data_IF_420038904909
#
_entry.id   IF_420038904909
#
_cell.length_a   1.000
_cell.length_b   1.000
_cell.length_c   1.000
_cell.angle_alpha   90.00
_cell.angle_beta   90.00
_cell.angle_gamma   90.00
#
_symmetry.space_group_name_H-M   'P 1'
#
loop_
_entity.id
_entity.type
_entity.pdbx_description
1 polymer ?
#
# COMPACT_ATOMS: atom_id res chain seq x y z
N UNK A 1 17.36 48.06 -7.58
CA UNK A 1 17.27 46.23 -8.28
C UNK A 1 16.51 45.70 -7.45
N UNK A 2 14.59 45.58 -7.97
CA UNK A 2 13.70 44.63 -7.62
C UNK A 2 13.87 42.85 -7.69
N UNK A 3 13.94 42.82 -6.73
CA UNK A 3 13.61 40.91 -6.46
C UNK A 3 13.55 40.04 -5.29
N UNK A 4 12.22 39.94 -4.67
CA UNK A 4 12.08 38.99 -3.74
C UNK A 4 10.68 38.89 -3.12
N UNK A 5 9.72 38.18 -4.61
CA UNK A 5 9.06 38.12 -4.16
C UNK A 5 8.94 35.80 -4.60
N UNK A 6 9.64 35.29 -3.78
CA UNK A 6 9.74 34.24 -3.42
C UNK A 6 8.31 33.87 -3.26
N UNK A 7 7.11 33.70 -4.19
CA UNK A 7 5.83 33.25 -4.15
C UNK A 7 5.55 32.29 -3.22
N UNK A 8 4.99 32.05 -2.01
CA UNK A 8 4.81 31.46 -1.48
C UNK A 8 3.57 30.27 -1.35
N UNK A 9 3.32 29.59 -2.50
CA UNK A 9 2.49 28.81 -3.37
C UNK A 9 3.09 28.00 -2.51
N UNK A 10 2.14 26.85 -1.75
CA UNK A 10 2.31 25.65 -1.49
C UNK A 10 2.57 24.80 -2.71
N UNK A 11 3.65 23.85 -2.80
CA UNK A 11 4.28 23.14 -3.95
C UNK A 11 2.36 22.53 -3.82
N UNK A 12 2.28 22.34 -5.31
CA UNK A 12 0.77 21.31 -5.62
C UNK A 12 0.31 20.11 -4.76
N UNK A 13 1.70 19.03 -4.54
CA UNK A 13 1.46 17.88 -3.98
C UNK A 13 0.74 18.24 -2.56
N UNK A 14 1.62 19.16 -1.21
CA UNK A 14 0.98 19.09 -0.08
C UNK A 14 -0.66 20.00 -0.07
N UNK A 15 -1.03 20.41 -1.10
CA UNK A 15 -2.69 20.50 -0.98
C UNK A 15 -3.64 19.53 -1.09
N UNK A 16 -2.71 18.55 -2.56
CA UNK A 16 -3.49 17.55 -2.43
C UNK A 16 -3.71 16.60 -1.38
N UNK A 17 -2.53 16.35 -0.67
CA UNK A 17 -2.27 15.85 0.86
C UNK A 17 -3.51 16.35 2.09
N UNK A 18 -3.93 17.48 1.96
CA UNK A 18 -5.37 18.06 2.83
C UNK A 18 -6.34 17.12 2.56
N UNK A 19 -6.45 16.89 1.16
CA UNK A 19 -7.58 16.57 0.76
C UNK A 19 -7.66 14.80 0.97
N UNK A 20 -8.89 13.80 1.57
CA UNK A 20 -8.51 12.66 1.54
C UNK A 20 -8.86 12.24 -0.54
N UNK A 21 -9.95 12.95 -0.85
CA UNK A 21 -10.08 12.61 -2.32
C UNK A 21 -8.92 12.50 -3.36
N UNK A 22 -7.76 12.82 -2.85
CA UNK A 22 -6.57 13.51 -3.64
C UNK A 22 -5.14 13.11 -3.15
N UNK A 23 -5.50 12.55 -1.57
CA UNK A 23 -4.73 11.97 -0.74
C UNK A 23 -3.74 10.91 -1.25
N UNK A 24 -2.16 11.50 -1.56
CA UNK A 24 -1.11 10.94 -2.13
C UNK A 24 -1.20 10.68 -3.94
N UNK A 25 -2.26 11.33 -4.17
CA UNK A 25 -2.50 11.39 -5.81
C UNK A 25 -2.91 12.68 -5.94
N UNK A 26 -3.83 12.84 -6.93
CA UNK A 26 -3.89 14.23 -7.46
C UNK A 26 -5.41 14.35 -7.87
N UNK A 27 -5.66 15.83 -8.02
CA UNK A 27 -6.67 16.68 -8.29
C UNK A 27 -6.49 17.01 -10.29
N UNK A 28 -7.57 16.38 -10.94
CA UNK A 28 -7.43 16.76 -12.04
C UNK A 28 -8.64 17.49 -12.69
N UNK A 29 -8.60 17.69 -14.29
CA UNK A 29 -9.98 18.23 -14.48
C UNK A 29 -10.79 17.55 -14.79
N UNK A 30 -10.97 15.97 -15.06
CA UNK A 30 -12.23 15.61 -15.26
C UNK A 30 -12.19 14.33 -14.37
N UNK A 31 -11.08 14.27 -13.57
CA UNK A 31 -11.63 13.04 -12.21
C UNK A 31 -10.45 13.60 -10.79
N UNK A 32 -10.49 12.80 -9.74
CA UNK A 32 -9.78 13.22 -9.03
C UNK A 32 -9.49 11.58 -8.19
N UNK A 33 -8.23 11.67 -7.99
CA UNK A 33 -7.72 10.34 -7.71
C UNK A 33 -6.66 10.25 -6.24
N UNK A 34 -7.32 9.32 -5.38
CA UNK A 34 -6.15 8.64 -4.36
C UNK A 34 -5.73 7.79 -4.28
N UNK A 35 -4.66 7.45 -3.48
CA UNK A 35 -3.93 6.28 -3.82
C UNK A 35 -3.75 5.55 -1.60
N UNK A 36 -3.68 4.36 -1.66
CA UNK A 36 -2.64 3.91 -0.70
C UNK A 36 -1.84 3.18 -1.56
N UNK A 37 -1.28 1.85 -0.20
CA UNK A 37 -0.15 1.33 -0.41
C UNK A 37 -0.35 0.25 -1.67
N UNK A 38 -1.94 -0.32 -1.47
CA UNK A 38 -2.58 -1.09 -2.35
C UNK A 38 -3.62 -1.00 -3.66
N UNK A 39 -4.09 0.14 -3.27
CA UNK A 39 -5.46 -0.01 -4.02
C UNK A 39 -5.33 1.86 -4.52
N UNK A 40 -6.03 2.10 -5.50
CA UNK A 40 -6.04 3.87 -6.18
C UNK A 40 -7.62 4.01 -5.93
N UNK A 41 -8.36 4.93 -6.21
CA UNK A 41 -9.45 5.23 -6.05
C UNK A 41 -9.71 6.38 -6.56
N UNK A 42 -10.70 6.44 -7.81
CA UNK A 42 -10.89 7.55 -8.58
C UNK A 42 -11.93 7.73 -8.90
N UNK A 43 -12.54 8.86 -8.67
CA UNK A 43 -13.78 9.88 -8.52
C UNK A 43 -13.87 10.42 -9.67
N UNK A 44 -14.56 9.95 -10.56
CA UNK A 44 -15.01 10.41 -11.70
C UNK A 44 -16.95 11.48 -11.89
N UNK A 45 -16.75 12.76 -11.34
CA UNK A 45 -17.72 13.34 -11.44
C UNK A 45 -19.28 13.10 -12.15
N UNK A 46 -20.66 12.81 -11.94
CA UNK A 46 -21.24 12.96 -12.99
C UNK A 46 -22.36 13.67 -12.84
N UNK A 47 -23.08 13.89 -13.96
CA UNK A 47 -24.12 15.35 -13.90
C UNK A 47 -25.23 14.43 -13.16
N UNK A 48 -26.28 15.63 -12.54
CA UNK A 48 -27.16 15.52 -11.19
C UNK A 48 -28.28 14.43 -11.65
N UNK A 49 -28.60 14.25 -12.61
CA UNK A 49 -29.59 13.29 -13.16
C UNK A 49 -29.26 11.91 -13.55
N UNK A 50 -27.36 11.32 -13.35
CA UNK A 50 -27.02 10.23 -13.44
C UNK A 50 -27.53 9.83 -11.57
N UNK A 51 -28.83 9.06 -11.72
CA UNK A 51 -28.72 8.50 -10.40
C UNK A 51 -28.71 6.59 -10.29
N UNK A 52 -28.51 6.40 -11.46
CA UNK A 52 -28.92 4.64 -11.70
C UNK A 52 -27.81 4.16 -12.20
N UNK A 53 -27.00 2.75 -12.20
CA UNK A 53 -25.74 2.52 -12.35
C UNK A 53 -26.78 1.99 -13.92
N UNK A 54 -27.93 1.53 -14.76
CA UNK A 54 -28.10 1.27 -15.94
C UNK A 54 -27.48 3.14 -16.58
N UNK A 55 -27.39 3.80 -15.90
CA UNK A 55 -27.39 5.60 -16.82
C UNK A 55 -25.42 5.48 -17.19
N UNK A 56 -24.63 4.37 -16.42
CA UNK A 56 -23.53 4.58 -16.15
C UNK A 56 -22.83 3.20 -17.26
N UNK A 57 -21.55 3.48 -17.73
CA UNK A 57 -20.85 2.09 -18.00
C UNK A 57 -19.25 2.56 -18.00
N UNK A 58 -18.76 1.23 -17.25
CA UNK A 58 -17.51 1.02 -16.65
C UNK A 58 -17.12 0.13 -17.28
N UNK A 59 -15.65 0.44 -17.83
CA UNK A 59 -15.07 -1.05 -18.09
C UNK A 59 -13.43 -0.78 -17.90
N UNK A 60 -13.64 -1.82 -17.47
CA UNK A 60 -12.15 -2.11 -16.73
C UNK A 60 -11.09 -3.31 -17.42
N UNK A 61 -9.97 -2.78 -17.59
CA UNK A 61 -9.05 -4.02 -18.16
C UNK A 61 -7.83 -4.18 -17.31
N UNK A 62 -6.82 -5.00 -17.38
CA UNK A 62 -5.84 -4.89 -16.81
C UNK A 62 -5.00 -3.97 -17.00
N UNK A 63 -5.20 -3.36 -18.39
CA UNK A 63 -4.46 -1.82 -18.07
C UNK A 63 -4.87 -0.68 -19.10
N UNK A 64 -6.21 -0.93 -18.75
CA UNK A 64 -7.10 0.01 -19.29
C UNK A 64 -8.29 0.57 -18.54
N UNK A 65 -8.84 2.06 -18.06
CA UNK A 65 -10.29 2.23 -17.96
C UNK A 65 -11.16 3.14 -18.41
N UNK A 66 -12.30 2.76 -18.40
CA UNK A 66 -13.19 4.08 -19.37
C UNK A 66 -14.51 4.03 -18.58
N UNK A 67 -15.40 4.99 -18.07
CA UNK A 67 -15.94 5.84 -17.31
C UNK A 67 -16.86 6.31 -18.18
N UNK A 68 -17.64 6.12 -18.80
CA UNK A 68 -19.06 6.87 -19.69
C UNK A 68 -20.18 7.32 -18.61
N UNK A 69 -21.01 7.71 -19.44
CA UNK A 69 -22.67 7.91 -19.19
C UNK A 69 -23.67 7.52 -20.32
N UNK A 70 -24.36 7.13 -20.22
CA UNK A 70 -25.39 6.84 -21.29
C UNK A 70 -26.56 7.19 -21.30
N UNK A 71 -26.70 8.53 -22.24
CA UNK A 71 -28.22 9.32 -22.25
C UNK A 71 -28.75 9.24 -23.34
N UNK A 72 -30.27 9.30 -23.60
CA UNK A 72 -30.84 9.49 -24.61
C UNK A 72 -30.31 9.99 -25.98
N UNK A 73 -28.99 10.62 -26.09
CA UNK A 73 -28.48 11.20 -26.91
C UNK A 73 -26.98 10.36 -28.00
N UNK A 74 -26.88 9.00 -26.75
CA UNK A 74 -26.22 7.78 -26.65
C UNK A 74 -25.07 8.43 -25.53
N UNK A 75 -23.64 7.53 -26.00
CA UNK A 75 -23.03 7.60 -24.72
C UNK A 75 -21.85 8.71 -24.63
N UNK A 76 -21.52 9.23 -23.49
CA UNK A 76 -21.05 10.16 -23.06
C UNK A 76 -19.56 9.93 -22.13
N UNK A 77 -17.85 9.71 -23.02
CA UNK A 77 -16.92 9.17 -22.38
C UNK A 77 -16.10 10.37 -21.22
N UNK A 78 -16.37 10.13 -19.95
CA UNK A 78 -15.80 11.11 -19.21
C UNK A 78 -14.61 10.85 -18.81
N UNK A 79 -14.32 10.00 -18.52
CA UNK A 79 -12.71 9.47 -18.70
C UNK A 79 -12.18 8.04 -19.26
N UNK A 80 -10.89 8.08 -20.15
CA UNK A 80 -10.70 6.57 -20.98
C UNK A 80 -9.23 7.25 -21.14
N UNK A 81 -8.22 5.95 -21.09
CA UNK A 81 -7.08 5.65 -21.05
C UNK A 81 -6.55 4.79 -20.62
N UNK A 82 -5.36 4.15 -21.00
CA UNK A 82 -4.39 3.20 -20.85
C UNK A 82 -3.95 3.56 -19.47
N UNK A 83 -3.95 2.67 -18.38
CA UNK A 83 -3.48 2.68 -17.12
C UNK A 83 -1.91 3.28 -17.09
N UNK A 84 -0.92 3.60 -16.26
CA UNK A 84 0.16 3.58 -16.13
C UNK A 84 1.20 1.90 -16.00
N UNK A 85 0.56 1.16 -15.10
CA UNK A 85 0.68 0.39 -14.98
C UNK A 85 -0.65 -1.02 -14.69
N UNK A 86 -0.09 -1.78 -14.36
CA UNK A 86 -1.31 -2.88 -14.38
C UNK A 86 -2.15 -3.23 -12.86
N UNK A 87 -3.68 -3.63 -12.84
CA UNK A 87 -4.49 -3.71 -12.21
C UNK A 87 -4.94 -5.34 -12.21
N UNK A 88 -5.16 -5.35 -10.81
CA UNK A 88 -6.22 -6.77 -10.69
C UNK A 88 -7.45 -6.52 -11.00
N UNK A 89 -8.00 -6.89 -11.92
CA UNK A 89 -9.44 -7.01 -12.20
C UNK A 89 -10.37 -7.21 -11.62
N UNK A 90 -9.91 -8.68 -10.91
CA UNK A 90 -10.86 -9.38 -9.96
C UNK A 90 -11.02 -8.82 -8.77
N UNK A 91 -9.94 -7.63 -8.16
CA UNK A 91 -10.20 -7.10 -6.68
C UNK A 91 -10.87 -6.15 -6.99
N UNK A 92 -10.61 -5.33 -8.44
CA UNK A 92 -11.01 -4.14 -8.87
C UNK A 92 -12.30 -3.59 -8.88
N UNK A 93 -13.33 -2.93 -8.19
CA UNK A 93 -15.08 -2.86 -8.78
C UNK A 93 -15.22 -1.11 -8.38
N UNK A 94 -16.28 -1.11 -8.73
CA UNK A 94 -17.02 0.57 -9.19
C UNK A 94 -18.11 0.35 -8.24
N UNK A 95 -18.77 1.75 -8.42
CA UNK A 95 -19.91 2.17 -7.49
C UNK A 95 -20.82 3.76 -7.67
N UNK A 96 -21.54 3.65 -8.16
CA UNK A 96 -22.40 5.05 -8.33
C UNK A 96 -22.84 5.60 -7.16
N UNK A 97 -21.88 7.13 -7.19
CA UNK A 97 -22.98 8.25 -5.92
C UNK A 97 -23.38 8.72 -6.83
N UNK A 98 -25.43 8.74 -6.55
CA UNK A 98 -26.21 9.64 -7.62
C UNK A 98 -25.92 10.74 -7.42
N UNK A 99 -26.24 11.44 -8.55
CA UNK A 99 -25.70 12.51 -9.02
C UNK A 99 -24.57 13.05 -8.16
N UNK A 100 -23.38 12.75 -8.05
CA UNK A 100 -22.20 13.23 -7.62
C UNK A 100 -21.00 12.61 -8.47
N UNK A 101 -20.54 10.82 -8.15
CA UNK A 101 -19.62 10.61 -9.02
C UNK A 101 -19.55 9.38 -9.70
N UNK A 102 -19.19 8.52 -10.47
CA UNK A 102 -18.29 7.12 -10.43
C UNK A 102 -17.37 7.12 -9.51
N UNK A 103 -17.70 6.09 -8.14
CA UNK A 103 -16.51 5.81 -7.87
C UNK A 103 -15.52 4.52 -8.41
N UNK A 104 -14.51 4.06 -8.55
CA UNK A 104 -13.46 3.36 -9.36
C UNK A 104 -12.57 2.92 -8.01
N UNK A 105 -12.50 1.88 -7.65
CA UNK A 105 -11.66 1.11 -7.12
C UNK A 105 -10.72 0.61 -7.52
N UNK A 106 -9.55 0.79 -7.71
CA UNK A 106 -8.49 -0.01 -8.93
C UNK A 106 -7.42 -1.10 -8.03
N UNK A 107 -7.54 -2.20 -7.92
CA UNK A 107 -6.46 -2.75 -7.15
C UNK A 107 -5.02 -2.76 -7.63
N UNK A 108 -4.53 -2.50 -6.97
CA UNK A 108 -2.82 -2.58 -7.82
C UNK A 108 -2.47 -4.42 -7.97
N UNK A 109 -1.63 -4.66 -9.16
CA UNK A 109 -1.50 -5.57 -8.88
C UNK A 109 0.15 -5.81 -8.67
N UNK A 110 1.04 -5.26 -8.07
CA UNK A 110 2.11 -4.49 -7.30
C UNK A 110 2.24 -3.60 -6.66
N UNK A 111 3.29 -3.42 -5.91
CA UNK A 111 3.17 -2.76 -4.31
C UNK A 111 4.42 -1.78 -4.78
N UNK A 112 3.94 -0.76 -5.81
CA UNK A 112 4.16 0.79 -6.07
C UNK A 112 3.10 1.56 -5.96
N UNK A 113 3.76 2.92 -5.89
CA UNK A 113 3.44 4.32 -5.96
C UNK A 113 3.04 4.84 -7.18
N UNK A 114 2.03 4.92 -7.72
CA UNK A 114 1.68 5.51 -8.98
C UNK A 114 1.74 6.86 -8.88
N UNK A 115 2.81 7.42 -10.06
CA UNK A 115 2.71 8.77 -10.25
C UNK A 115 1.58 9.35 -10.93
N UNK A 116 0.83 8.60 -11.84
CA UNK A 116 -0.51 9.47 -12.84
C UNK A 116 -1.16 8.25 -12.80
N UNK A 117 -2.49 8.13 -13.27
CA UNK A 117 -3.70 7.01 -13.48
C UNK A 117 -3.46 6.81 -14.72
N UNK A 118 -3.34 7.55 -15.98
CA UNK A 118 -3.32 7.42 -17.10
C UNK A 118 -2.27 7.86 -17.92
N UNK A 119 -1.81 7.06 -18.99
CA UNK A 119 -0.51 7.56 -19.80
C UNK A 119 -0.61 8.73 -20.32
N UNK A 120 0.32 9.70 -20.10
CA UNK A 120 0.30 10.67 -20.77
C UNK A 120 0.40 11.75 -20.23
N UNK A 121 -0.59 11.89 -18.92
CA UNK A 121 -0.87 12.69 -17.94
C UNK A 121 0.42 13.52 -16.36
N UNK A 122 0.10 14.93 -16.26
CA UNK A 122 0.98 15.44 -15.54
C UNK A 122 1.64 14.32 -14.32
N UNK A 123 2.48 14.21 -14.15
CA UNK A 123 2.95 13.13 -12.85
C UNK A 123 3.08 14.18 -11.65
N UNK A 124 2.20 13.32 -10.83
CA UNK A 124 3.10 13.73 -9.17
C UNK A 124 4.38 13.56 -8.80
N UNK A 125 5.15 14.07 -7.88
CA UNK A 125 6.10 13.71 -7.54
C UNK A 125 6.21 12.60 -6.25
N UNK A 126 6.50 11.50 -6.50
CA UNK A 126 6.26 10.54 -5.44
C UNK A 126 7.21 10.61 -4.29
N UNK A 127 8.05 11.48 -4.26
CA UNK A 127 8.72 11.75 -3.53
C UNK A 127 8.51 12.35 -2.44
N UNK A 128 7.43 12.90 -2.40
CA UNK A 128 6.67 14.24 -1.71
C UNK A 128 5.27 13.61 -1.31
N UNK A 129 4.90 12.87 -1.95
CA UNK A 129 3.86 11.84 -1.08
C UNK A 129 3.86 10.74 0.53
N UNK A 130 3.24 10.49 1.11
CA UNK A 130 3.26 9.85 2.60
C UNK A 130 3.48 8.66 1.96
N UNK A 131 4.25 7.99 2.07
CA UNK A 131 4.40 6.03 1.93
C UNK A 131 4.16 5.67 2.87
N UNK A 132 3.74 6.18 4.49
CA UNK A 132 3.37 5.45 5.61
C UNK A 132 1.92 4.46 5.43
N UNK A 133 2.31 2.71 5.20
CA UNK A 133 1.35 1.99 5.31
C UNK A 133 0.71 1.97 6.73
N UNK A 134 -0.38 2.09 6.90
CA UNK A 134 -1.60 2.07 8.34
C UNK A 134 -1.49 0.77 9.13
N UNK A 135 -1.08 0.47 10.27
CA UNK A 135 -0.54 -0.94 10.47
C UNK A 135 -2.14 -1.68 10.71
N UNK A 136 -3.18 -1.07 10.46
CA UNK A 136 -4.40 -1.93 10.58
C UNK A 136 -4.79 -2.34 9.18
N UNK A 137 -3.61 -2.23 7.65
CA UNK A 137 -3.79 -2.67 6.71
C UNK A 137 -2.30 -4.04 6.08
N UNK A 138 -1.59 -4.22 7.48
CA UNK A 138 -0.77 -4.96 7.38
C UNK A 138 -1.65 -6.37 7.37
N UNK A 139 -1.16 -7.90 7.07
CA UNK A 139 -1.30 -8.93 7.17
C UNK A 139 -0.78 -10.20 8.20
N UNK A 140 -1.39 -10.86 8.66
CA UNK A 140 -0.98 -11.65 9.38
C UNK A 140 0.47 -12.67 9.60
N UNK A 141 1.00 -12.41 8.69
CA UNK A 141 1.95 -13.18 7.96
C UNK A 141 2.77 -11.82 9.14
N UNK A 142 2.94 -10.75 7.53
CA UNK A 142 3.63 -9.40 7.73
C UNK A 142 3.80 -8.97 9.69
N UNK A 143 2.82 -8.74 10.24
CA UNK A 143 2.54 -9.04 11.88
C UNK A 143 3.66 -9.85 12.29
N UNK A 144 3.42 -11.20 12.51
CA UNK A 144 4.52 -11.82 12.91
C UNK A 144 5.56 -11.69 12.21
N UNK A 145 6.31 -11.14 11.48
CA UNK A 145 7.60 -10.38 11.48
C UNK A 145 7.99 -9.02 12.30
N UNK A 146 6.98 -7.96 12.09
CA UNK A 146 7.56 -7.18 12.71
C UNK A 146 7.16 -7.31 14.29
N UNK A 147 6.30 -7.88 14.91
CA UNK A 147 6.11 -8.59 16.50
C UNK A 147 7.83 -8.93 16.22
N UNK A 148 8.03 -9.73 15.70
CA UNK A 148 9.86 -10.45 15.63
C UNK A 148 10.71 -9.74 15.55
N UNK A 149 10.57 -8.05 15.19
CA UNK A 149 11.71 -7.22 14.71
C UNK A 149 11.63 -6.39 16.09
N UNK A 150 10.77 -6.01 16.46
CA UNK A 150 10.18 -5.24 17.81
C UNK A 150 10.84 -6.17 18.39
N UNK A 151 11.03 -7.17 18.86
CA UNK A 151 11.14 -8.44 20.03
C UNK A 151 12.59 -7.78 20.07
N UNK A 152 13.24 -8.39 18.67
CA UNK A 152 14.33 -8.38 18.68
C UNK A 152 15.46 -7.21 19.05
N UNK A 153 14.91 -6.32 18.42
CA UNK A 153 14.85 -4.92 18.48
C UNK A 153 15.19 -4.77 20.40
N UNK A 154 14.29 -4.76 21.06
CA UNK A 154 13.88 -4.91 22.42
C UNK A 154 15.40 -5.93 22.99
N UNK A 155 15.46 -6.52 22.75
CA UNK A 155 16.51 -7.82 23.30
C UNK A 155 17.78 -7.26 23.05
N UNK A 156 18.23 -6.84 21.74
CA UNK A 156 19.11 -6.09 21.48
C UNK A 156 19.75 -4.94 22.61
N UNK A 157 19.11 -3.90 22.62
CA UNK A 157 19.00 -2.94 23.30
C UNK A 157 19.13 -3.30 25.58
N UNK A 158 18.37 -4.68 25.46
CA UNK A 158 19.04 -5.01 26.76
C UNK A 158 19.96 -6.09 27.11
N UNK A 159 20.46 -6.18 25.66
CA UNK A 159 21.72 -7.33 25.41
C UNK A 159 21.32 -8.67 25.80
N UNK A 160 20.39 -8.90 25.55
CA UNK A 160 19.46 -10.17 25.95
C UNK A 160 19.63 -11.00 24.36
N UNK A 161 19.89 -12.12 24.25
CA UNK A 161 19.54 -12.68 22.92
C UNK A 161 18.24 -12.54 22.08
N UNK A 162 18.93 -12.55 20.85
CA UNK A 162 17.10 -11.90 19.81
C UNK A 162 16.80 -13.83 19.85
N UNK A 163 15.55 -13.39 19.18
CA UNK A 163 14.62 -14.55 18.94
C UNK A 163 15.19 -16.10 17.97
N UNK A 164 16.02 -15.77 17.16
CA UNK A 164 16.45 -16.94 16.52
C UNK A 164 17.83 -17.60 17.66
N UNK A 165 18.54 -16.71 18.23
CA UNK A 165 19.67 -17.69 19.42
C UNK A 165 18.59 -18.01 19.92
N UNK A 166 17.24 -17.88 20.92
CA UNK A 166 16.49 -18.12 21.50
C UNK A 166 16.16 -19.84 20.92
N UNK A 167 15.57 -19.58 20.25
CA UNK A 167 15.47 -20.66 18.83
C UNK A 167 16.58 -21.86 19.14
N UNK A 168 17.89 -21.85 18.77
CA UNK A 168 18.73 -22.36 18.84
C UNK A 168 19.22 -22.92 20.19
N UNK A 169 19.28 -21.76 21.28
CA UNK A 169 19.21 -22.36 22.75
C UNK A 169 18.42 -23.44 23.19
N UNK A 170 16.94 -23.11 22.66
CA UNK A 170 16.04 -24.22 22.80
C UNK A 170 16.15 -25.61 21.98
N UNK A 171 16.58 -25.67 20.73
CA UNK A 171 16.77 -27.07 20.18
C UNK A 171 17.97 -27.53 20.58
N UNK A 172 19.44 -26.56 21.38
CA UNK A 172 20.56 -27.14 21.81
C UNK A 172 20.22 -27.80 23.26
N UNK A 173 19.10 -27.46 24.14
CA UNK A 173 18.91 -27.60 25.29
C UNK A 173 17.93 -28.75 24.98
N UNK A 174 17.20 -29.17 24.41
CA UNK A 174 16.36 -29.99 23.68
C UNK A 174 17.21 -31.41 23.39
N UNK A 175 18.68 -31.15 22.35
CA UNK A 175 19.00 -32.03 22.63
C UNK A 175 19.90 -32.98 23.09
N UNK A 176 20.48 -31.53 24.21
CA UNK A 176 21.00 -31.88 25.51
C UNK A 176 20.57 -32.48 26.63
N UNK A 177 18.90 -32.06 26.86
CA UNK A 177 18.35 -33.24 27.76
C UNK A 177 17.62 -34.84 27.18
N UNK A 178 18.07 -35.04 26.23
CA UNK A 178 17.60 -35.90 25.04
C UNK A 178 18.17 -37.70 25.78
N UNK A 179 16.86 -38.52 25.56
CA UNK A 179 17.40 -39.98 26.34
C UNK A 179 19.14 -40.32 25.48
N UNK A 180 19.51 -40.79 26.16
CA UNK A 180 21.09 -41.24 25.59
C UNK A 180 22.26 -40.09 25.32
N UNK A 181 22.17 -38.53 25.74
CA UNK A 181 22.52 -37.72 25.67
C UNK A 181 23.82 -37.69 26.74
N UNK A 182 25.08 -37.92 26.49
CA UNK A 182 25.78 -37.99 27.19
C UNK A 182 26.20 -36.92 28.03
N UNK A 183 25.51 -35.61 27.86
CA UNK A 183 25.01 -34.52 28.44
C UNK A 183 23.97 -34.10 29.64
N UNK A 184 23.13 -35.46 29.25
CA UNK A 184 21.45 -35.68 30.17
C UNK A 184 22.17 -35.00 31.44
N UNK A 185 21.11 -34.49 32.18
CA UNK A 185 21.28 -34.55 33.38
C UNK A 185 22.40 -32.91 33.84
N UNK A 186 23.44 -32.89 33.24
CA UNK A 186 24.58 -31.50 33.27
C UNK A 186 23.22 -30.17 33.03
N UNK A 187 23.77 -29.10 33.74
CA UNK A 187 23.09 -27.79 33.38
C UNK A 187 23.56 -26.97 32.20
N UNK A 188 22.14 -27.26 31.25
CA UNK A 188 22.71 -26.10 30.12
C UNK A 188 22.75 -24.89 30.59
N UNK A 189 23.75 -24.42 29.99
CA UNK A 189 24.60 -23.01 29.59
C UNK A 189 24.48 -21.92 28.30
N UNK A 190 23.70 -21.85 28.33
CA UNK A 190 23.02 -20.53 26.44
C UNK A 190 24.65 -19.98 26.28
N UNK A 191 25.47 -19.35 27.24
CA UNK A 191 26.62 -18.52 26.99
C UNK A 191 27.82 -19.21 26.17
N UNK A 192 27.94 -20.03 26.33
CA UNK A 192 29.14 -21.31 25.91
C UNK A 192 28.81 -21.39 24.79
N UNK A 193 28.12 -20.86 24.08
CA UNK A 193 27.56 -21.16 22.09
C UNK A 193 27.61 -19.47 21.74
N UNK A 194 28.65 -19.46 20.86
CA UNK A 194 28.33 -18.18 19.54
C UNK A 194 27.30 -18.74 18.51
N UNK A 195 26.06 -18.22 18.22
CA UNK A 195 25.45 -18.56 17.51
C UNK A 195 25.28 -16.94 16.41
N UNK A 196 25.55 -17.79 14.96
CA UNK A 196 25.85 -16.58 13.89
C UNK A 196 24.21 -16.42 13.91
N UNK A 197 24.25 -14.97 12.93
CA UNK A 197 22.58 -14.34 12.49
C UNK A 197 22.14 -15.91 11.58
N UNK A 198 23.18 -16.74 10.92
CA UNK A 198 22.51 -17.40 9.58
C UNK A 198 22.42 -18.87 10.28
N UNK A 199 22.50 -19.21 11.63
CA UNK A 199 22.28 -20.45 11.75
C UNK A 199 21.52 -21.21 11.68
N UNK A 200 19.99 -20.59 11.53
CA UNK A 200 18.40 -20.90 11.47
C UNK A 200 17.97 -20.31 10.18
N UNK A 201 17.98 -20.95 9.47
CA UNK A 201 16.78 -20.60 8.09
C UNK A 201 15.55 -20.75 8.57
N UNK A 202 14.64 -20.27 8.55
CA UNK A 202 12.95 -20.24 8.63
C UNK A 202 12.09 -20.75 7.67
#
# INVERSE_FOLDING_TARGET
>A
VSNLSFSFFPRLQELFQKNPDSYNGAVRENYIWSQDYMDLEVKVPVPKHIVKGKQVSVDLSSDSIRVAVLEENGEHVLMEGKLTHKINTEGSLWSLEPGKCVLVNLNKLGEYWWSAILEGEEHIDIDKINKERSMATVDEEEHAVLDRLTFDYHQKLQGKPQSHELKVHEMLKKGWDAEGSPFRGQRFDPAMFNISPGAVQF
#
